data_IF_666195960894
#
_entry.id   IF_666195960894
#
_cell.length_a   1.000
_cell.length_b   1.000
_cell.length_c   1.000
_cell.angle_alpha   90.00
_cell.angle_beta   90.00
_cell.angle_gamma   90.00
#
_symmetry.space_group_name_H-M   'P 1'
#
loop_
_entity.id
_entity.type
_entity.pdbx_description
1 polymer ?
#
# COMPACT_ATOMS: atom_id res chain seq x y z
N UNK A 1 -10.84 7.96 18.91
CA UNK A 1 -11.23 7.35 18.25
C UNK A 1 -10.92 5.92 18.28
N UNK A 2 -11.77 4.74 17.71
CA UNK A 2 -11.74 3.73 17.81
C UNK A 2 -12.09 2.70 16.56
N UNK A 3 -10.91 1.95 15.68
CA UNK A 3 -11.54 1.11 14.99
C UNK A 3 -11.97 -0.23 14.93
N UNK A 4 -12.91 -0.75 14.75
CA UNK A 4 -13.71 -2.13 14.92
C UNK A 4 -13.66 -2.44 13.50
N UNK A 5 -13.62 -4.30 13.58
CA UNK A 5 -14.02 -4.75 12.31
C UNK A 5 -14.73 -6.41 12.85
N UNK A 6 -15.79 -6.42 11.88
CA UNK A 6 -16.46 -7.73 12.01
C UNK A 6 -16.39 -7.79 10.55
N UNK A 7 -15.98 -9.03 10.02
CA UNK A 7 -15.72 -9.65 8.88
C UNK A 7 -15.34 -8.33 7.72
N UNK A 8 -16.15 -8.12 6.53
CA UNK A 8 -16.30 -6.94 5.79
C UNK A 8 -16.09 -5.80 6.20
N UNK A 9 -17.05 -5.25 7.68
CA UNK A 9 -17.73 -4.10 7.72
C UNK A 9 -16.54 -3.47 9.04
N UNK A 10 -16.29 -2.32 8.60
CA UNK A 10 -15.49 -0.89 9.76
C UNK A 10 -16.29 -0.15 10.14
N UNK A 11 -16.32 -0.01 11.72
CA UNK A 11 -16.86 0.85 12.49
C UNK A 11 -16.22 1.60 13.10
N UNK A 12 -16.15 2.79 13.16
CA UNK A 12 -15.33 3.95 13.20
C UNK A 12 -15.83 4.69 14.74
N UNK A 13 -15.51 4.62 16.04
CA UNK A 13 -16.34 5.24 17.24
C UNK A 13 -15.14 6.19 18.06
N UNK A 14 -15.76 7.22 18.25
CA UNK A 14 -14.98 8.01 19.55
C UNK A 14 -15.16 7.75 20.92
N UNK A 15 -16.37 7.42 21.17
CA UNK A 15 -16.71 6.14 22.60
C UNK A 15 -15.92 5.21 22.92
N UNK A 16 -15.43 4.90 24.17
CA UNK A 16 -15.16 4.07 25.01
C UNK A 16 -16.06 2.83 25.01
N UNK A 17 -17.20 3.55 25.45
CA UNK A 17 -18.54 2.49 25.83
C UNK A 17 -19.27 1.89 24.61
N UNK A 18 -19.24 2.63 23.49
CA UNK A 18 -19.42 2.29 22.00
C UNK A 18 -18.35 1.38 22.08
N UNK A 19 -16.75 1.27 22.13
CA UNK A 19 -15.89 0.09 21.48
C UNK A 19 -16.35 -1.22 22.56
N UNK A 20 -16.27 -1.31 23.61
CA UNK A 20 -16.77 -2.34 24.46
C UNK A 20 -17.99 -2.64 23.98
N UNK A 21 -19.40 -2.34 23.47
CA UNK A 21 -20.34 -2.93 23.49
C UNK A 21 -20.18 -3.33 22.14
N UNK A 22 -19.78 -3.06 21.14
CA UNK A 22 -19.00 -3.23 19.70
C UNK A 22 -18.18 -4.80 19.57
N UNK A 23 -17.03 -4.95 20.97
CA UNK A 23 -16.16 -5.95 21.32
C UNK A 23 -17.20 -6.87 21.92
N UNK A 24 -17.69 -6.48 22.37
CA UNK A 24 -18.79 -7.75 22.99
C UNK A 24 -20.01 -8.09 22.24
N UNK A 25 -19.64 -7.49 20.91
CA UNK A 25 -21.16 -8.08 19.57
C UNK A 25 -19.72 -8.76 18.64
N UNK A 26 -18.61 -9.02 19.02
CA UNK A 26 -17.97 -9.35 18.23
C UNK A 26 -17.25 -8.85 17.20
N UNK A 27 -16.87 -7.47 17.21
CA UNK A 27 -16.17 -6.91 16.69
C UNK A 27 -14.87 -6.90 16.96
N UNK A 28 -13.40 -7.03 16.56
CA UNK A 28 -12.13 -6.92 16.71
C UNK A 28 -12.04 -5.23 17.05
N UNK A 29 -11.07 -5.20 17.87
CA UNK A 29 -10.34 -3.73 17.75
C UNK A 29 -9.46 -3.85 16.56
N UNK A 30 -9.26 -3.28 15.53
CA UNK A 30 -8.14 -3.07 14.75
C UNK A 30 -7.15 -1.94 15.35
N UNK A 31 -6.02 -2.90 15.61
CA UNK A 31 -4.90 -2.11 15.92
C UNK A 31 -4.31 -1.80 14.44
N UNK A 32 -4.50 -0.72 14.30
CA UNK A 32 -4.35 0.14 12.83
C UNK A 32 -2.70 0.39 13.21
N UNK A 33 -1.65 -0.01 13.26
CA UNK A 33 -0.34 0.56 13.07
C UNK A 33 -0.67 1.63 11.61
N UNK A 34 -0.30 2.91 12.03
CA UNK A 34 -0.85 4.22 11.52
C UNK A 34 -1.38 4.32 9.84
N UNK A 35 -0.92 3.23 9.27
CA UNK A 35 -0.61 3.46 7.96
C UNK A 35 -1.35 1.64 7.16
N UNK A 36 -2.31 1.49 6.96
CA UNK A 36 -2.88 0.48 6.16
C UNK A 36 -3.68 2.11 4.82
N UNK A 37 -3.04 2.66 4.37
CA UNK A 37 -3.10 3.07 3.25
C UNK A 37 -2.91 1.82 2.33
N UNK A 38 -4.38 0.91 2.54
CA UNK A 38 -4.80 0.17 0.78
C UNK A 38 -5.22 1.48 -0.52
N UNK A 39 -4.01 2.46 -0.47
CA UNK A 39 -3.91 3.16 -1.57
C UNK A 39 -3.01 1.85 -2.76
N UNK A 40 -3.70 0.94 -3.71
CA UNK A 40 -3.19 1.02 -4.90
C UNK A 40 -2.49 2.45 -5.56
N UNK A 41 -1.14 2.95 -4.66
CA UNK A 41 -0.45 3.78 -5.52
C UNK A 41 -0.51 2.54 -6.47
N UNK A 42 -1.10 3.12 -7.62
CA UNK A 42 -0.36 3.34 -9.40
C UNK A 42 0.92 4.35 -8.91
N UNK A 43 1.67 3.30 -9.05
CA UNK A 43 3.21 4.20 -8.89
C UNK A 43 3.28 5.01 -10.02
N UNK A 44 2.99 5.72 -10.16
CA UNK A 44 3.01 6.62 -11.24
C UNK A 44 4.70 7.10 -11.69
N UNK A 45 4.90 5.82 -12.01
CA UNK A 45 6.77 5.75 -12.66
C UNK A 45 6.92 6.94 -13.19
N UNK A 46 6.40 7.23 -13.93
CA UNK A 46 6.58 8.77 -15.03
C UNK A 46 6.91 10.00 -14.56
N UNK A 47 6.78 10.01 -12.83
CA UNK A 47 6.49 11.50 -11.96
C UNK A 47 7.60 11.28 -10.83
N UNK A 48 8.03 9.75 -11.41
CA UNK A 48 9.49 9.48 -10.25
C UNK A 48 10.83 10.11 -11.04
N UNK A 49 11.40 10.46 -9.59
CA UNK A 49 12.89 10.78 -10.13
C UNK A 49 13.41 9.78 -10.84
N UNK A 50 14.70 9.91 -11.25
CA UNK A 50 15.40 8.85 -11.59
C UNK A 50 16.04 7.88 -10.89
N UNK A 51 16.62 8.69 -9.51
CA UNK A 51 17.25 7.71 -8.28
C UNK A 51 16.32 7.35 -7.56
N UNK A 52 15.10 7.39 -7.23
CA UNK A 52 13.92 6.69 -6.89
C UNK A 52 13.46 5.45 -7.48
N UNK A 53 13.49 5.79 -9.19
CA UNK A 53 13.13 5.10 -10.03
C UNK A 53 14.48 3.79 -9.59
N UNK A 54 15.20 3.47 -9.64
CA UNK A 54 16.56 2.99 -9.18
C UNK A 54 16.40 2.18 -8.04
N UNK A 55 16.15 2.89 -7.33
CA UNK A 55 16.00 2.09 -5.56
C UNK A 55 14.74 0.93 -5.72
N UNK A 56 13.87 1.61 -6.51
CA UNK A 56 12.67 0.76 -6.72
C UNK A 56 12.82 -0.57 -7.57
N UNK A 57 13.36 -0.39 -8.54
CA UNK A 57 14.19 -1.48 -9.65
C UNK A 57 15.00 -2.14 -9.00
N UNK A 58 15.44 -2.07 -8.12
CA UNK A 58 16.39 -2.67 -6.86
C UNK A 58 15.45 -3.28 -5.97
N UNK A 59 14.95 -3.12 -5.36
CA UNK A 59 13.86 -3.64 -4.34
C UNK A 59 12.88 -4.51 -5.33
N UNK A 60 12.88 -4.46 -6.06
CA UNK A 60 11.78 -5.59 -7.02
C UNK A 60 12.63 -6.37 -7.59
N UNK A 61 14.13 -6.46 -7.70
CA UNK A 61 15.18 -7.18 -8.20
C UNK A 61 15.48 -7.07 -9.82
N UNK A 62 15.17 -6.10 -10.41
CA UNK A 62 15.17 -5.52 -12.06
C UNK A 62 16.78 -5.47 -11.64
N UNK A 63 17.89 -5.64 -13.15
CA UNK A 63 18.79 -5.23 -13.12
C UNK A 63 18.88 -3.76 -14.07
N UNK A 64 19.21 -2.93 -13.18
CA UNK A 64 19.54 -1.39 -13.54
C UNK A 64 20.61 -1.33 -14.63
N UNK A 65 21.76 -2.32 -14.63
CA UNK A 65 23.05 -1.97 -15.45
C UNK A 65 22.96 -1.40 -15.97
N UNK A 66 23.04 0.17 -16.73
CA UNK A 66 23.08 0.70 -18.04
C UNK A 66 21.65 1.44 -18.66
N UNK A 67 20.61 0.89 -18.12
CA UNK A 67 19.25 1.43 -18.63
C UNK A 67 18.97 2.95 -18.60
N UNK A 68 18.52 3.48 -19.25
CA UNK A 68 18.00 4.85 -19.54
C UNK A 68 16.92 5.16 -18.35
N UNK A 69 16.45 6.04 -18.04
CA UNK A 69 15.27 6.45 -17.58
C UNK A 69 13.98 5.55 -17.82
N UNK A 70 13.35 5.80 -19.28
CA UNK A 70 12.13 5.37 -19.61
C UNK A 70 12.70 4.14 -19.54
N UNK A 71 13.53 3.05 -19.86
CA UNK A 71 13.41 1.24 -19.93
C UNK A 71 13.27 1.06 -18.64
N UNK A 72 13.47 1.68 -17.14
CA UNK A 72 13.33 1.55 -15.71
C UNK A 72 11.63 1.19 -15.62
N UNK A 73 11.65 2.73 -16.09
CA UNK A 73 9.64 2.93 -15.77
C UNK A 73 9.15 1.78 -16.89
N UNK A 74 9.35 1.42 -18.05
CA UNK A 74 8.89 -0.01 -18.55
C UNK A 74 9.26 -1.09 -17.72
N UNK A 75 10.37 -1.47 -17.43
CA UNK A 75 10.34 -2.57 -16.76
C UNK A 75 9.59 -2.66 -14.78
N UNK A 76 9.24 -1.31 -14.61
CA UNK A 76 8.70 -0.95 -13.26
C UNK A 76 7.18 -1.34 -13.69
N UNK A 77 6.53 -0.65 -14.57
CA UNK A 77 5.78 -0.97 -15.30
C UNK A 77 4.70 -2.36 -15.49
N UNK A 78 5.96 -3.61 -15.59
CA UNK A 78 5.69 -4.67 -16.11
C UNK A 78 5.05 -5.09 -17.40
N UNK A 79 5.67 -3.75 -18.25
CA UNK A 79 5.53 -3.91 -19.36
C UNK A 79 6.28 -5.05 -20.56
N UNK A 80 6.84 -6.02 -19.53
CA UNK A 80 8.17 -7.11 -20.47
C UNK A 80 7.13 -8.38 -20.33
N UNK A 81 5.82 -8.55 -21.03
CA UNK A 81 4.74 -9.55 -21.77
C UNK A 81 4.90 -9.11 -23.09
N UNK A 82 5.80 -8.87 -23.35
CA UNK A 82 6.18 -9.24 -24.96
C UNK A 82 7.34 -9.17 -25.68
N UNK A 83 8.39 -9.73 -25.71
CA UNK A 83 9.42 -10.56 -26.87
C UNK A 83 10.41 -11.27 -26.31
#
# INVERSE_FOLDING_TARGET
>A
MFKLQKENVIKIVDSSLMCDKLINKGFALVQTPIDFNAVEEEEDYKNMNFIDLKKTAKLKGIQIYKMKKEDLINALEGDLDAI
#
